data_IF_087083771542
#
_entry.id   IF_087083771542
#
_cell.length_a   1.000
_cell.length_b   1.000
_cell.length_c   1.000
_cell.angle_alpha   90.00
_cell.angle_beta   90.00
_cell.angle_gamma   90.00
#
_symmetry.space_group_name_H-M   'P 1'
#
loop_
_entity.id
_entity.type
_entity.pdbx_description
1 polymer ?
#
# COMPACT_ATOMS: atom_id res chain seq x y z
N UNK A 1 -11.50 5.12 19.32
CA UNK A 1 -11.08 5.74 18.41
C UNK A 1 -10.73 6.72 18.97
N UNK A 2 -10.91 7.83 19.64
CA UNK A 2 -10.30 9.08 20.27
C UNK A 2 -8.71 8.86 20.47
N UNK A 3 -8.43 7.88 21.55
CA UNK A 3 -7.23 7.92 21.71
C UNK A 3 -6.18 7.52 20.38
N UNK A 4 -6.58 6.60 20.02
CA UNK A 4 -5.50 6.06 18.38
C UNK A 4 -5.65 7.41 17.91
N UNK A 5 -6.28 8.18 17.65
CA UNK A 5 -6.22 9.52 16.48
C UNK A 5 -5.20 10.48 17.31
N UNK A 6 -5.28 10.63 18.17
CA UNK A 6 -4.36 11.62 18.90
C UNK A 6 -3.43 10.42 18.80
N UNK A 7 -3.14 9.37 19.23
CA UNK A 7 -1.97 8.68 19.02
C UNK A 7 -1.29 8.86 17.94
N UNK A 8 -1.82 8.72 16.41
CA UNK A 8 -1.31 8.87 15.47
C UNK A 8 -1.17 10.05 15.00
N UNK A 9 -1.53 11.41 15.50
CA UNK A 9 -1.21 12.74 15.48
C UNK A 9 0.49 12.78 15.77
N UNK A 10 0.87 12.75 17.10
CA UNK A 10 2.11 12.14 18.11
C UNK A 10 2.81 11.66 16.88
N UNK A 11 2.55 10.37 16.77
CA UNK A 11 3.22 9.39 16.34
C UNK A 11 3.74 10.37 14.67
N UNK A 12 3.16 10.86 13.85
CA UNK A 12 3.19 11.60 12.62
C UNK A 12 4.26 12.61 13.09
N UNK A 13 3.88 13.39 13.81
CA UNK A 13 5.08 14.27 14.50
C UNK A 13 7.03 14.18 14.84
N UNK A 14 7.15 12.55 14.95
CA UNK A 14 8.08 12.16 14.84
C UNK A 14 8.43 11.03 13.97
N UNK A 15 7.68 10.91 13.16
CA UNK A 15 8.12 9.89 12.39
C UNK A 15 8.08 10.34 10.60
N UNK A 16 8.92 9.83 9.93
CA UNK A 16 8.88 10.52 8.32
C UNK A 16 7.54 9.81 7.35
N UNK A 17 6.81 8.99 8.27
CA UNK A 17 5.81 8.26 7.19
C UNK A 17 4.93 7.16 8.73
N UNK A 18 3.75 7.32 8.57
CA UNK A 18 2.97 6.37 9.31
C UNK A 18 2.34 6.13 8.70
N UNK A 19 2.30 4.65 8.43
CA UNK A 19 0.95 3.61 7.97
C UNK A 19 -0.16 3.19 8.70
N UNK A 20 -1.32 3.97 8.37
CA UNK A 20 -2.50 3.54 9.19
C UNK A 20 -3.57 2.04 8.79
N UNK A 21 -3.51 1.21 8.93
CA UNK A 21 -4.01 0.09 9.06
C UNK A 21 -5.63 0.35 9.72
N UNK A 22 -6.60 0.67 9.22
CA UNK A 22 -7.81 0.58 9.81
C UNK A 22 -8.43 -0.80 9.63
N UNK A 23 -8.23 -1.23 11.30
CA UNK A 23 -9.27 -2.57 11.13
C UNK A 23 -10.64 -2.70 10.89
N UNK A 24 -11.26 -1.62 11.00
CA UNK A 24 -12.51 -1.62 10.32
C UNK A 24 -12.88 -2.01 8.76
N UNK A 25 -11.77 -1.63 7.97
CA UNK A 25 -11.66 -1.83 6.76
C UNK A 25 -11.39 -3.87 6.78
N UNK A 26 -10.68 -4.32 7.40
CA UNK A 26 -10.02 -5.80 8.26
C UNK A 26 -11.79 -6.44 7.94
N UNK A 27 -12.53 -5.92 8.52
CA UNK A 27 -14.26 -6.75 8.94
C UNK A 27 -14.72 -6.08 7.25
N UNK A 28 -15.19 -5.58 6.55
CA UNK A 28 -15.36 -5.47 5.02
C UNK A 28 -14.47 -7.18 4.47
N UNK A 29 -13.95 -7.51 4.96
CA UNK A 29 -12.92 -8.86 4.16
C UNK A 29 -12.86 -10.02 5.07
N UNK A 30 -13.48 -10.04 6.30
CA UNK A 30 -14.58 -10.58 7.04
C UNK A 30 -15.75 -11.68 6.76
N UNK A 31 -16.07 -12.38 7.10
CA UNK A 31 -17.41 -13.55 6.69
C UNK A 31 -17.80 -13.41 8.13
N UNK A 32 -19.01 -13.63 8.18
CA UNK A 32 -19.91 -14.03 9.51
C UNK A 32 -19.79 -15.02 10.38
N UNK A 33 -18.86 -15.51 9.94
CA UNK A 33 -18.27 -17.13 10.91
C UNK A 33 -17.01 -16.58 11.13
N UNK A 34 -15.94 -15.59 10.85
CA UNK A 34 -14.64 -15.11 11.37
C UNK A 34 -14.46 -14.63 12.76
N UNK A 35 -13.74 -15.68 13.36
CA UNK A 35 -13.57 -15.25 14.90
C UNK A 35 -13.13 -13.89 15.08
N UNK A 36 -13.21 -13.34 16.77
CA UNK A 36 -11.65 -12.50 17.07
C UNK A 36 -10.49 -12.69 16.40
N UNK A 37 -10.08 -13.76 16.81
CA UNK A 37 -8.98 -14.38 16.76
C UNK A 37 -8.58 -14.23 15.13
N UNK A 38 -9.43 -14.51 14.37
CA UNK A 38 -9.10 -15.22 13.48
C UNK A 38 -9.14 -13.35 12.12
N UNK A 39 -9.65 -12.93 12.82
CA UNK A 39 -9.37 -11.13 12.92
C UNK A 39 -8.52 -9.82 12.61
N UNK A 40 -7.83 -10.65 14.07
CA UNK A 40 -6.28 -10.32 14.25
C UNK A 40 -5.25 -10.71 13.23
N UNK A 41 -5.39 -12.44 13.21
CA UNK A 41 -4.48 -12.92 12.47
C UNK A 41 -4.60 -11.82 11.01
N UNK A 42 -5.71 -12.25 10.26
CA UNK A 42 -5.62 -10.77 8.88
C UNK A 42 -4.92 -9.37 9.43
N UNK A 43 -5.32 -8.76 10.43
CA UNK A 43 -4.78 -7.88 10.41
C UNK A 43 -3.24 -7.98 10.64
N UNK A 44 -2.84 -8.72 11.06
CA UNK A 44 -0.85 -9.04 11.54
C UNK A 44 -0.31 -9.93 9.94
N UNK A 45 -1.60 -10.22 9.18
CA UNK A 45 -1.36 -10.71 7.47
C UNK A 45 -1.08 -8.92 7.16
N UNK A 46 -1.74 -7.99 7.06
CA UNK A 46 -1.65 -6.84 6.23
C UNK A 46 -0.58 -6.36 6.81
N UNK A 47 -0.23 -5.95 8.27
CA UNK A 47 1.10 -5.55 8.95
C UNK A 47 2.34 -6.13 8.22
N UNK A 48 2.55 -7.72 8.43
CA UNK A 48 3.36 -8.91 8.11
C UNK A 48 3.73 -7.68 6.17
N UNK A 49 2.29 -8.00 5.44
CA UNK A 49 2.56 -7.91 4.10
C UNK A 49 2.94 -6.60 4.24
N UNK A 50 2.65 -5.28 4.40
CA UNK A 50 3.60 -4.35 4.50
C UNK A 50 4.65 -3.60 4.93
N UNK A 51 5.50 -4.65 5.96
CA UNK A 51 6.56 -4.39 6.03
C UNK A 51 7.93 -5.33 5.15
N UNK A 52 6.96 -5.98 4.82
CA UNK A 52 7.74 -6.96 3.88
C UNK A 52 7.45 -6.52 2.46
N UNK A 53 6.96 -5.49 2.14
CA UNK A 53 6.75 -4.84 0.62
C UNK A 53 7.63 -4.33 0.69
N UNK A 54 8.04 -3.00 1.60
CA UNK A 54 9.03 -1.94 1.73
C UNK A 54 10.56 -2.64 1.85
N UNK A 55 10.76 -3.92 3.09
CA UNK A 55 11.94 -4.63 3.01
C UNK A 55 12.77 -5.20 1.80
N UNK A 56 11.38 -6.00 1.38
CA UNK A 56 12.14 -6.75 0.42
C UNK A 56 12.78 -6.02 -0.89
N UNK A 57 12.43 -5.18 -1.24
CA UNK A 57 12.38 -4.50 -2.39
C UNK A 57 14.25 -3.65 -1.51
N UNK A 58 14.65 -3.60 -0.96
CA UNK A 58 15.58 -2.81 -0.44
C UNK A 58 16.68 -4.18 -0.53
N UNK A 59 16.39 -5.43 0.17
CA UNK A 59 17.28 -6.82 1.13
C UNK A 59 17.66 -7.74 -0.02
N UNK A 60 16.31 -7.82 -0.68
CA UNK A 60 16.59 -8.87 -1.79
C UNK A 60 16.98 -8.42 -3.04
N UNK A 61 17.40 -9.59 -4.35
CA UNK A 61 17.74 -9.26 -5.09
C UNK A 61 16.94 -9.21 -6.39
N UNK A 62 16.13 -8.62 -6.99
CA UNK A 62 15.42 -8.14 -7.96
C UNK A 62 15.42 -8.10 -9.16
N UNK A 63 14.27 -8.43 -9.95
CA UNK A 63 14.30 -7.89 -11.36
C UNK A 63 14.94 -6.39 -11.83
N UNK A 64 14.06 -5.42 -10.37
CA UNK A 64 14.22 -3.98 -10.36
C UNK A 64 14.46 -3.96 -9.05
N UNK A 65 16.12 -3.96 -8.75
CA UNK A 65 16.04 -3.86 -7.68
C UNK A 65 16.40 -1.76 -7.42
N UNK A 66 15.75 -1.99 -6.17
CA UNK A 66 15.74 0.10 -5.72
C UNK A 66 16.28 -0.10 -4.69
N UNK A 67 16.92 1.40 -4.55
CA UNK A 67 18.47 1.90 -3.81
C UNK A 67 17.51 1.86 -2.62
N UNK A 68 18.11 2.02 -1.30
CA UNK A 68 17.48 2.70 0.01
C UNK A 68 17.19 4.52 -0.36
N UNK A 69 17.96 5.28 -1.37
CA UNK A 69 17.82 6.31 -1.39
C UNK A 69 16.47 6.54 -2.24
N UNK A 70 16.16 6.21 -3.27
CA UNK A 70 14.63 5.49 -3.64
C UNK A 70 13.34 5.89 -2.60
N UNK A 71 13.61 4.95 -1.86
CA UNK A 71 12.84 4.41 -1.00
C UNK A 71 12.73 5.55 -0.64
N UNK A 72 13.53 6.14 0.57
CA UNK A 72 13.27 6.88 1.42
C UNK A 72 13.05 8.32 0.39
N UNK A 73 13.70 8.63 -0.89
CA UNK A 73 12.68 9.64 -1.43
C UNK A 73 11.04 9.65 -1.76
N UNK A 74 10.40 8.88 -1.42
CA UNK A 74 9.40 8.50 -1.33
C UNK A 74 8.61 8.89 -0.30
N UNK A 75 9.52 8.19 1.18
CA UNK A 75 8.95 8.01 2.32
C UNK A 75 9.28 9.21 3.16
N UNK A 76 10.27 9.62 3.29
CA UNK A 76 10.99 10.95 3.73
C UNK A 76 9.39 12.10 4.02
N UNK A 77 9.31 12.57 5.21
CA UNK A 77 8.46 13.84 5.72
C UNK A 77 6.96 13.61 4.66
N UNK A 78 6.25 12.61 4.62
CA UNK A 78 5.06 12.40 3.98
C UNK A 78 3.99 12.41 5.37
N UNK A 79 4.32 12.07 6.11
CA UNK A 79 3.34 12.14 7.32
C UNK A 79 2.35 10.43 7.09
N UNK A 80 1.17 10.93 6.70
CA UNK A 80 0.28 9.72 6.95
C UNK A 80 0.34 8.78 5.46
N UNK A 81 0.18 7.27 5.62
CA UNK A 81 0.50 6.56 4.23
C UNK A 81 -0.69 5.44 4.89
N UNK A 82 -0.94 4.99 3.19
CA UNK A 82 -1.95 3.69 3.67
C UNK A 82 -1.37 2.56 2.71
N UNK A 83 -1.76 1.32 1.93
CA UNK A 83 -1.11 0.47 1.97
C UNK A 83 -2.57 -0.93 1.40
N UNK A 84 -2.41 -1.31 0.27
CA UNK A 84 -3.09 -2.12 -0.34
C UNK A 84 -1.97 -3.07 -0.92
N UNK A 85 -2.64 -4.58 -0.90
CA UNK A 85 -2.49 -5.55 -1.50
C UNK A 85 -2.70 -6.05 -2.58
N UNK A 86 -2.84 -6.67 -3.73
CA UNK A 86 -3.33 -7.66 -4.40
C UNK A 86 -2.79 -8.58 -5.19
N UNK A 87 -3.46 -9.80 -5.64
CA UNK A 87 -2.59 -10.94 -5.49
C UNK A 87 -3.81 -11.91 -7.05
N UNK A 88 -2.77 -12.20 -8.40
CA UNK A 88 -3.68 -12.87 -9.18
C UNK A 88 -3.14 -13.70 -9.89
N UNK A 89 -3.23 -14.62 -10.45
CA UNK A 89 -2.87 -15.65 -11.28
C UNK A 89 -3.13 -15.55 -13.16
N UNK A 90 -2.67 -16.64 -13.83
CA UNK A 90 -2.86 -16.85 -15.56
C UNK A 90 -2.64 -15.45 -16.06
N UNK A 91 -2.59 -15.85 -17.41
CA UNK A 91 -2.46 -14.86 -18.27
C UNK A 91 -2.55 -13.07 -18.00
N UNK A 92 -3.16 -12.78 -17.80
CA UNK A 92 -3.76 -11.07 -17.00
C UNK A 92 -3.24 -11.00 -15.50
N UNK A 93 -2.53 -11.63 -14.57
CA UNK A 93 -2.29 -11.42 -13.63
C UNK A 93 -1.28 -10.43 -13.24
N UNK A 94 -0.74 -9.54 -13.75
CA UNK A 94 0.25 -9.04 -13.17
C UNK A 94 -1.24 -7.44 -13.56
N UNK A 95 -1.82 -7.67 -14.46
CA UNK A 95 -3.20 -6.63 -14.42
C UNK A 95 -4.03 -6.88 -13.50
N UNK A 96 -4.52 -7.76 -13.09
CA UNK A 96 -5.28 -8.11 -12.32
C UNK A 96 -4.88 -7.81 -11.14
N UNK A 97 -3.90 -8.27 -10.56
CA UNK A 97 -2.63 -8.04 -9.25
C UNK A 97 -2.81 -6.38 -8.98
N UNK A 98 -2.74 -5.34 -9.90
CA UNK A 98 -2.56 -3.90 -9.82
C UNK A 98 -4.05 -3.66 -9.64
N UNK A 99 -4.83 -3.81 -10.13
CA UNK A 99 -6.46 -4.10 -10.02
C UNK A 99 -6.56 -4.05 -8.56
N UNK A 100 -6.69 -5.46 -8.13
CA UNK A 100 -6.89 -5.89 -7.04
C UNK A 100 -6.18 -5.28 -5.62
N UNK A 101 -4.82 -4.81 -5.82
CA UNK A 101 -4.04 -3.42 -5.24
C UNK A 101 -4.79 -2.19 -4.62
N UNK A 102 -5.17 -1.66 -6.24
CA UNK A 102 -5.86 -0.23 -5.75
C UNK A 102 -7.22 -0.36 -5.44
N UNK A 103 -7.89 -1.38 -5.62
CA UNK A 103 -9.37 -1.60 -5.47
C UNK A 103 -9.46 -2.19 -3.52
N UNK A 104 -8.57 -2.49 -2.95
CA UNK A 104 -8.47 -3.09 -2.05
C UNK A 104 -9.18 -2.29 -1.06
N UNK A 105 -10.02 -2.76 0.29
CA UNK A 105 -10.55 -2.02 1.16
C UNK A 105 -9.94 -1.46 2.19
N UNK A 106 -8.16 -1.79 2.27
CA UNK A 106 -7.65 -0.80 3.29
C UNK A 106 -7.37 0.94 2.51
N UNK A 107 -7.45 0.69 1.41
CA UNK A 107 -7.27 2.13 0.35
C UNK A 107 -8.85 2.78 0.24
N UNK A 108 -8.64 4.01 0.55
CA UNK A 108 -10.06 5.15 0.35
C UNK A 108 -9.86 5.72 -0.98
N UNK A 109 -10.49 5.69 -2.06
CA UNK A 109 -10.39 6.06 -3.37
C UNK A 109 -9.73 7.37 -3.52
N UNK A 110 -9.93 8.27 -2.61
CA UNK A 110 -10.07 9.47 -2.49
C UNK A 110 -8.35 9.90 -2.06
N UNK A 111 -7.94 7.91 -1.86
CA UNK A 111 -6.79 8.52 -1.09
C UNK A 111 -5.02 8.36 -2.38
N UNK A 112 -5.82 7.52 -3.10
CA UNK A 112 -4.59 6.89 -3.87
C UNK A 112 -3.90 8.29 -4.98
N UNK A 113 -5.94 8.70 -5.76
CA UNK A 113 -5.26 10.27 -6.19
C UNK A 113 -4.76 11.33 -5.97
N UNK A 114 -4.74 11.47 -4.42
CA UNK A 114 -4.15 12.34 -3.85
C UNK A 114 -2.38 12.31 -2.88
N UNK A 115 -2.50 11.48 -3.64
CA UNK A 115 -1.29 10.95 -3.12
C UNK A 115 0.42 11.15 -3.32
N UNK A 116 1.22 12.03 -2.87
CA UNK A 116 2.55 12.61 -3.47
C UNK A 116 3.76 11.70 -3.84
N UNK A 117 3.53 10.47 -3.28
CA UNK A 117 4.46 9.57 -3.41
C UNK A 117 3.79 8.46 -3.63
N UNK A 118 3.96 7.44 -4.28
CA UNK A 118 3.93 6.11 -4.56
C UNK A 118 4.83 4.82 -4.75
N UNK A 119 4.91 4.25 -3.57
CA UNK A 119 5.36 2.80 -3.92
C UNK A 119 5.00 1.68 -4.27
N UNK A 120 5.30 0.88 -5.61
CA UNK A 120 5.02 -0.21 -6.17
C UNK A 120 6.06 -1.40 -5.86
N UNK A 121 5.81 -1.89 -5.51
CA UNK A 121 6.31 -3.42 -4.88
C UNK A 121 5.51 -4.76 -5.86
N UNK A 122 6.37 -5.01 -6.39
CA UNK A 122 6.13 -6.51 -7.54
C UNK A 122 6.91 -7.47 -7.23
N UNK A 123 6.03 -8.52 -6.85
CA UNK A 123 6.64 -9.84 -6.52
C UNK A 123 6.07 -10.71 -7.00
N UNK A 124 6.64 -11.60 -7.66
CA UNK A 124 6.66 -13.07 -8.50
C UNK A 124 7.50 -14.13 -8.61
N UNK A 125 7.04 -15.27 -9.01
CA UNK A 125 8.05 -16.56 -9.23
C UNK A 125 8.87 -16.18 -10.27
N UNK A 126 9.44 -17.16 -9.93
CA UNK A 126 10.84 -17.23 -11.14
C UNK A 126 10.57 -16.91 -12.79
N UNK A 127 9.09 -16.88 -12.89
CA UNK A 127 8.12 -17.22 -14.28
C UNK A 127 7.99 -15.57 -14.74
N UNK A 128 8.22 -15.31 -13.52
CA UNK A 128 7.64 -13.77 -13.75
C UNK A 128 8.50 -12.46 -14.93
N UNK A 129 8.06 -12.26 -15.79
CA UNK A 129 8.77 -11.72 -16.92
C UNK A 129 8.85 -10.07 -16.83
N UNK A 130 9.43 -9.09 -17.53
CA UNK A 130 9.57 -7.70 -17.86
C UNK A 130 8.29 -7.21 -18.07
N UNK A 131 7.40 -7.89 -19.43
CA UNK A 131 5.75 -7.43 -19.33
C UNK A 131 4.99 -7.63 -18.52
N UNK A 132 4.94 -8.32 -17.04
CA UNK A 132 4.12 -9.01 -16.41
C UNK A 132 4.67 -7.12 -15.24
N UNK A 133 5.59 -6.82 -15.15
CA UNK A 133 6.09 -5.48 -14.34
C UNK A 133 5.69 -4.52 -14.98
N UNK A 134 5.47 -3.97 -16.22
CA UNK A 134 5.34 -2.98 -17.15
C UNK A 134 3.84 -2.81 -16.85
N UNK A 135 3.28 -3.91 -17.32
CA UNK A 135 1.74 -3.81 -17.21
C UNK A 135 1.41 -3.17 -16.00
N UNK A 136 1.76 -3.93 -14.52
CA UNK A 136 1.36 -3.54 -13.37
C UNK A 136 1.79 -2.15 -12.96
N UNK A 137 2.71 -1.68 -13.87
CA UNK A 137 3.57 -0.28 -13.28
C UNK A 137 2.26 0.44 -14.25
N UNK A 138 2.19 0.17 -14.99
CA UNK A 138 1.23 1.18 -16.01
C UNK A 138 0.19 1.08 -15.57
N UNK A 139 -0.78 0.40 -14.91
CA UNK A 139 -1.88 -0.19 -14.40
C UNK A 139 -2.20 1.10 -13.10
N UNK A 140 -1.30 0.49 -12.37
CA UNK A 140 -1.25 1.81 -11.63
C UNK A 140 -0.91 2.90 -11.37
N UNK A 141 -0.06 3.06 -12.42
CA UNK A 141 0.13 5.06 -12.72
C UNK A 141 -0.76 5.70 -13.60
N UNK A 142 -2.22 4.86 -14.05
CA UNK A 142 -3.02 5.25 -14.45
C UNK A 142 -4.09 5.74 -13.62
N UNK A 143 -4.47 5.63 -12.07
CA UNK A 143 -5.02 5.44 -11.26
C UNK A 143 -4.40 7.02 -10.14
N UNK A 144 -3.35 7.85 -10.42
CA UNK A 144 -2.34 8.50 -9.35
C UNK A 144 -2.14 9.65 -10.83
N UNK A 145 -1.72 10.84 -10.00
CA UNK A 145 -1.63 11.72 -10.16
C UNK A 145 -0.68 12.55 -11.01
N UNK A 146 0.02 12.35 -12.57
CA UNK A 146 0.75 12.60 -13.21
C UNK A 146 2.38 13.23 -12.29
N UNK A 147 1.91 14.05 -11.77
CA UNK A 147 2.65 14.78 -10.56
C UNK A 147 3.40 13.97 -9.55
N UNK A 148 2.80 12.90 -9.42
CA UNK A 148 2.98 11.75 -8.13
C UNK A 148 4.66 11.39 -8.27
N UNK A 149 5.19 11.12 -7.40
CA UNK A 149 6.62 10.65 -7.31
C UNK A 149 6.17 8.84 -7.14
N UNK A 150 6.50 8.17 -8.50
CA UNK A 150 6.13 6.68 -8.49
C UNK A 150 7.75 5.94 -8.20
N UNK A 151 7.93 5.18 -7.60
CA UNK A 151 8.73 4.15 -7.10
C UNK A 151 8.70 2.66 -7.64
N UNK A 152 9.12 2.32 -8.32
CA UNK A 152 8.72 0.77 -9.04
C UNK A 152 9.79 -0.14 -8.72
N UNK A 153 9.41 -1.17 -7.49
CA UNK A 153 10.40 -2.58 -7.92
C UNK A 153 9.90 -3.34 -7.69
N UNK A 154 10.49 -4.46 -8.41
CA UNK A 154 10.35 -5.83 -8.61
C UNK A 154 11.03 -7.17 -8.11
N UNK A 155 10.98 -7.76 -7.05
CA UNK A 155 11.54 -8.91 -6.95
C UNK A 155 10.86 -10.45 -6.77
N UNK A 156 11.77 -11.39 -7.09
CA UNK A 156 11.55 -12.41 -6.72
C UNK A 156 11.50 -13.19 -6.09
N UNK A 157 10.14 -14.12 -5.60
CA UNK A 157 9.88 -15.11 -4.42
C UNK A 157 9.16 -16.06 -4.91
N UNK A 158 10.14 -17.55 -4.91
CA UNK A 158 9.52 -18.92 -4.80
C UNK A 158 8.24 -19.29 -4.49
N UNK A 159 8.19 -18.70 -3.09
CA UNK A 159 6.58 -19.09 -2.81
C UNK A 159 5.27 -18.63 -3.90
N UNK A 160 5.46 -17.76 -4.57
CA UNK A 160 4.88 -17.14 -5.71
C UNK A 160 5.14 -18.09 -7.12
N UNK A 161 5.76 -18.92 -7.17
CA UNK A 161 5.14 -19.97 -8.21
C UNK A 161 3.65 -19.62 -9.23
N UNK A 162 3.36 -19.18 -10.69
CA UNK A 162 2.46 -18.90 -11.13
C UNK A 162 1.44 -18.09 -10.83
N UNK A 163 1.99 -17.12 -9.64
CA UNK A 163 1.12 -15.99 -9.03
C UNK A 163 1.87 -14.74 -8.98
N UNK A 164 1.05 -13.53 -9.57
CA UNK A 164 2.12 -12.34 -9.43
C UNK A 164 1.40 -11.43 -8.14
N UNK A 165 1.65 -11.16 -7.04
CA UNK A 165 1.71 -9.54 -5.78
C UNK A 165 2.04 -8.83 -5.95
N UNK A 166 1.15 -7.55 -6.12
CA UNK A 166 1.32 -6.14 -6.24
C UNK A 166 1.20 -5.63 -4.38
N UNK A 167 1.76 -5.19 -4.21
CA UNK A 167 2.23 -4.18 -2.83
C UNK A 167 1.82 -2.64 -3.61
N UNK A 168 1.10 -1.80 -3.13
CA UNK A 168 0.97 -0.31 -3.32
C UNK A 168 1.43 0.34 -1.97
N UNK A 169 2.26 1.42 -1.49
CA UNK A 169 1.96 1.94 -0.64
C UNK A 169 1.80 3.56 -1.17
N UNK A 170 0.86 4.38 -0.28
CA UNK A 170 0.42 5.52 -0.83
C UNK A 170 0.92 6.66 0.31
N UNK A 171 2.02 7.24 -0.40
CA UNK A 171 2.71 8.33 1.04
C UNK A 171 2.26 9.77 0.64
N UNK A 172 2.30 10.50 1.62
CA UNK A 172 2.13 12.14 1.07
C UNK A 172 0.60 12.31 1.30
N UNK A 173 -0.01 11.55 1.35
CA UNK A 173 -1.77 11.76 1.63
C UNK A 173 -2.32 13.09 2.68
N UNK A 174 -2.69 13.85 2.07
CA UNK A 174 -3.21 15.08 2.91
C UNK A 174 -4.52 14.70 3.97
N UNK A 175 -4.09 15.32 4.75
CA UNK A 175 -4.87 15.36 5.96
C UNK A 175 -6.36 15.48 5.53
N UNK A 176 -7.34 14.70 5.90
CA UNK A 176 -8.75 15.37 5.76
C UNK A 176 -8.58 16.43 7.04
N UNK A 177 -7.79 17.97 6.66
CA UNK A 177 -8.17 19.23 6.79
C UNK A 177 -9.32 19.49 6.68
N UNK A 178 -10.56 19.06 6.76
CA UNK A 178 -12.00 19.34 6.53
C UNK A 178 -13.15 18.72 7.90
N UNK A 179 -12.29 18.23 8.90
CA UNK A 179 -12.93 18.28 10.14
C UNK A 179 -12.62 19.36 11.04
N UNK A 180 -11.72 20.47 10.82
CA UNK A 180 -11.61 21.43 11.78
C UNK A 180 -12.66 22.91 10.97
N UNK A 181 -13.77 22.58 9.73
CA UNK A 181 -14.47 23.72 9.74
C UNK A 181 -15.85 23.82 9.96
N UNK A 182 -16.02 22.49 10.31
CA UNK A 182 -17.75 22.33 10.80
C UNK A 182 -17.74 22.79 12.46
N UNK A 183 -17.34 22.58 13.34
CA UNK A 183 -17.54 23.31 14.66
C UNK A 183 -17.53 24.90 14.71
N UNK A 184 -17.27 25.51 14.09
CA UNK A 184 -17.07 26.63 14.50
C UNK A 184 -18.26 27.58 13.42
N UNK A 185 -19.18 26.85 12.68
CA UNK A 185 -20.30 27.47 12.16
C UNK A 185 -21.78 27.02 13.04
N UNK A 186 -22.19 26.97 13.84
CA UNK A 186 -22.67 26.24 15.01
C UNK A 186 -22.24 26.79 16.92
N UNK A 187 -21.81 27.63 16.79
CA UNK A 187 -21.73 29.02 18.00
C UNK A 187 -22.40 29.77 17.80
#
# INVERSE_FOLDING_TARGET
>A
MRTARQGIERLSECADTVIVIPNQNLFRIADAKTTFADAFEMADDVLHAGVSSVIDLIVKEGLINLDFADVRSVMRDMGRAVMGTGEATGDARARHAAEAAIANPLFDEASVRGAKGLLVSISGGPDMTLFDVDEAATRVREEVDDDANIVVGATFNDALEGRLRVSVVATGLRQPAEVIRLSERMA
#
